data_IF_336934386415
#
_entry.id   IF_336934386415
#
_cell.length_a   1.000
_cell.length_b   1.000
_cell.length_c   1.000
_cell.angle_alpha   90.00
_cell.angle_beta   90.00
_cell.angle_gamma   90.00
#
_symmetry.space_group_name_H-M   'P 1'
#
loop_
_entity.id
_entity.type
_entity.pdbx_description
1 polymer ?
#
# COMPACT_ATOMS: atom_id res chain seq x y z
N UNK A 1 4.49 -11.44 -8.94
CA UNK A 1 4.58 -10.39 -9.03
C UNK A 1 2.99 -9.44 -9.22
N UNK A 2 2.52 -8.59 -8.06
CA UNK A 2 1.38 -8.03 -7.71
C UNK A 2 0.94 -7.29 -9.60
N UNK A 3 0.11 -7.30 -10.18
CA UNK A 3 -0.07 -6.70 -11.80
C UNK A 3 -1.90 -7.14 -11.80
N UNK A 4 -2.34 -6.23 -12.28
CA UNK A 4 -3.55 -6.32 -12.91
C UNK A 4 -3.92 -6.95 -13.75
N UNK A 5 -4.91 -8.12 -13.78
CA UNK A 5 -4.86 -9.29 -14.63
C UNK A 5 -5.66 -8.48 -16.51
N UNK A 6 -6.05 -7.50 -16.26
CA UNK A 6 -6.97 -6.80 -17.11
C UNK A 6 -6.86 -5.40 -16.70
N UNK A 7 -6.74 -4.61 -18.19
CA UNK A 7 -6.67 -3.15 -17.44
C UNK A 7 -7.35 -2.38 -19.06
N UNK A 8 -7.97 -1.34 -18.74
CA UNK A 8 -8.55 -0.90 -19.86
C UNK A 8 -7.86 0.31 -20.74
N UNK A 9 -6.89 0.50 -19.82
CA UNK A 9 -5.77 1.30 -20.50
C UNK A 9 -4.49 1.13 -20.19
N UNK A 10 -3.46 0.89 -20.88
CA UNK A 10 -2.38 0.39 -20.44
C UNK A 10 -1.20 1.70 -20.10
N UNK A 11 -1.27 2.73 -20.80
CA UNK A 11 -0.52 4.08 -20.95
C UNK A 11 -1.51 4.87 -20.04
N UNK A 12 -1.52 5.46 -19.21
CA UNK A 12 -2.32 6.42 -18.56
C UNK A 12 -1.64 7.76 -18.17
N UNK A 13 -2.58 9.05 -18.46
CA UNK A 13 -1.96 9.76 -17.68
C UNK A 13 -1.38 9.88 -16.08
N UNK A 14 0.10 10.53 -16.07
CA UNK A 14 0.71 10.80 -14.36
C UNK A 14 -0.39 11.17 -13.47
N UNK A 15 -1.27 12.34 -14.38
CA UNK A 15 -1.82 12.70 -12.53
C UNK A 15 -1.49 12.97 -11.64
N UNK A 16 -2.80 13.69 -10.57
CA UNK A 16 -2.03 14.73 -9.33
C UNK A 16 -1.88 13.76 -8.26
N UNK A 17 -1.28 13.51 -7.27
CA UNK A 17 -1.52 13.10 -5.81
C UNK A 17 -1.82 14.10 -5.06
N UNK A 18 -3.58 14.57 -5.01
CA UNK A 18 -3.39 15.55 -4.33
C UNK A 18 -4.74 14.92 -3.11
N UNK A 19 -4.84 15.90 -1.77
CA UNK A 19 -6.34 15.28 -1.23
C UNK A 19 -5.73 14.29 -0.44
N UNK A 20 -6.34 13.84 0.70
CA UNK A 20 -6.49 12.79 1.28
C UNK A 20 -7.39 11.74 1.59
N UNK A 21 -7.15 10.29 1.56
CA UNK A 21 -7.66 9.43 1.40
C UNK A 21 -9.30 9.78 1.97
N UNK A 22 -10.35 9.11 1.19
CA UNK A 22 -11.97 9.61 1.90
C UNK A 22 -11.86 8.39 2.13
N UNK A 23 -11.84 7.04 1.48
CA UNK A 23 -11.88 5.33 1.61
C UNK A 23 -10.64 5.06 1.80
N UNK A 24 -10.69 3.68 2.84
CA UNK A 24 -9.92 3.03 2.90
C UNK A 24 -8.42 4.01 4.11
N UNK A 25 -9.16 4.67 5.15
CA UNK A 25 -8.14 4.98 5.73
C UNK A 25 -8.56 4.96 7.38
N UNK A 26 -9.06 4.06 7.54
CA UNK A 26 -9.67 2.95 8.55
C UNK A 26 -8.90 1.43 8.83
N UNK A 27 -8.98 1.06 9.94
CA UNK A 27 -8.49 -0.29 9.92
C UNK A 27 -10.14 -1.03 9.57
N UNK A 28 -10.00 -2.16 9.05
CA UNK A 28 -11.55 -2.95 8.32
C UNK A 28 -11.60 -4.41 8.91
N UNK A 29 -10.37 -4.64 8.52
CA UNK A 29 -10.27 -6.05 8.86
C UNK A 29 -9.62 -7.03 10.33
N UNK A 30 -8.39 -6.44 9.94
CA UNK A 30 -7.53 -6.09 11.11
C UNK A 30 -7.55 -6.16 12.49
N UNK A 31 -6.77 -6.03 13.62
CA UNK A 31 -6.57 -5.05 14.60
C UNK A 31 -5.71 -4.02 14.87
N UNK A 32 -4.67 -4.08 13.64
CA UNK A 32 -3.73 -2.62 13.74
C UNK A 32 -3.75 -2.72 12.59
N UNK A 33 -3.00 -1.81 11.33
CA UNK A 33 -3.20 -0.95 10.63
C UNK A 33 -1.92 -0.17 10.22
N UNK A 34 -1.21 0.01 9.07
CA UNK A 34 -0.08 0.52 8.60
C UNK A 34 -0.69 1.68 7.91
N UNK A 35 -0.48 2.37 8.05
CA UNK A 35 -1.39 4.08 7.22
C UNK A 35 0.02 5.12 7.04
N UNK A 36 0.19 5.34 5.72
CA UNK A 36 0.63 6.21 5.33
C UNK A 36 0.37 7.51 5.88
N UNK A 37 1.24 8.39 5.72
CA UNK A 37 1.08 9.95 6.16
C UNK A 37 1.85 10.63 5.16
N UNK A 38 2.22 10.57 4.09
CA UNK A 38 2.12 11.48 2.91
C UNK A 38 1.62 10.61 1.31
N UNK A 39 1.71 11.08 0.66
CA UNK A 39 1.37 10.42 -0.78
C UNK A 39 2.59 10.07 -1.41
N UNK A 40 2.65 8.83 -1.88
CA UNK A 40 3.59 8.13 -2.82
C UNK A 40 3.00 7.03 -3.80
N UNK A 41 3.97 6.56 -4.44
CA UNK A 41 3.66 5.54 -5.54
C UNK A 41 4.45 4.22 -4.96
N UNK A 42 3.64 3.31 -5.00
CA UNK A 42 4.39 1.96 -4.18
C UNK A 42 4.01 0.98 -5.38
N UNK A 43 5.39 0.47 -5.71
CA UNK A 43 5.63 -0.66 -6.79
C UNK A 43 4.55 -2.01 -6.18
N UNK A 44 4.59 -2.91 -6.94
CA UNK A 44 4.22 -4.26 -6.36
C UNK A 44 5.07 -5.06 -5.96
N UNK A 45 6.42 -4.89 -6.39
CA UNK A 45 7.81 -5.09 -5.44
C UNK A 45 7.92 -4.95 -4.17
N UNK A 46 7.86 -3.88 -3.90
CA UNK A 46 7.62 -3.18 -2.57
C UNK A 46 6.41 -3.31 -1.69
N UNK A 47 5.76 -3.58 -1.99
CA UNK A 47 4.03 -4.26 -1.33
C UNK A 47 4.70 -5.75 -1.26
N UNK A 48 5.13 -6.67 -2.31
CA UNK A 48 5.46 -7.69 -2.40
C UNK A 48 6.31 -7.83 -0.36
N UNK A 49 7.36 -7.11 -0.96
CA UNK A 49 8.82 -7.14 0.13
C UNK A 49 7.76 -6.72 1.43
N UNK A 50 7.23 -5.64 1.79
CA UNK A 50 6.56 -5.24 2.76
C UNK A 50 5.81 -6.72 3.65
N UNK A 51 4.52 -7.25 2.37
CA UNK A 51 4.43 -8.26 3.00
C UNK A 51 5.34 -10.04 3.74
N UNK A 52 6.17 -10.14 2.91
CA UNK A 52 7.16 -11.35 3.31
C UNK A 52 7.59 -10.26 4.91
N UNK A 53 8.08 -9.62 4.66
CA UNK A 53 8.52 -8.87 6.14
C UNK A 53 7.90 -8.88 7.25
N UNK A 54 6.06 -8.75 7.27
CA UNK A 54 5.33 -8.95 8.03
C UNK A 54 5.47 -10.44 8.57
N UNK A 55 5.06 -11.62 7.64
CA UNK A 55 5.13 -12.94 7.51
C UNK A 55 6.07 -13.25 8.36
N UNK A 56 6.99 -12.90 8.21
CA UNK A 56 8.55 -13.54 8.56
C UNK A 56 8.59 -13.44 10.20
N UNK A 57 8.19 -12.12 10.38
CA UNK A 57 8.22 -11.94 12.08
C UNK A 57 6.77 -12.52 12.80
N UNK A 58 5.97 -12.73 11.84
CA UNK A 58 5.03 -13.36 12.83
C UNK A 58 5.22 -14.90 13.03
N UNK A 59 5.75 -15.51 12.04
CA UNK A 59 6.19 -16.90 12.13
C UNK A 59 4.76 -17.62 11.60
N UNK A 60 3.99 -16.84 10.68
CA UNK A 60 2.74 -17.76 10.55
C UNK A 60 2.03 -17.75 10.98
N UNK A 61 2.18 -17.13 12.09
CA UNK A 61 0.81 -16.52 13.40
C UNK A 61 0.57 -15.35 12.83
N UNK A 62 -1.07 -15.43 12.99
CA UNK A 62 -2.48 -14.29 12.79
C UNK A 62 -2.81 -14.22 11.29
N UNK A 63 -2.87 -13.31 11.07
CA UNK A 63 -3.16 -13.22 9.55
C UNK A 63 -3.33 -11.27 9.10
N UNK A 64 -2.59 -11.23 7.87
CA UNK A 64 -2.40 -10.25 7.07
C UNK A 64 -3.16 -10.20 6.23
N UNK A 65 -3.20 -8.59 5.51
CA UNK A 65 -4.21 -8.35 4.74
C UNK A 65 -3.69 -7.04 4.09
N UNK A 66 -3.56 -7.39 2.38
CA UNK A 66 -2.92 -6.37 1.52
C UNK A 66 -4.46 -5.61 1.65
N UNK A 67 -4.71 -3.83 1.51
CA UNK A 67 -5.19 -2.83 1.14
C UNK A 67 -5.00 -2.18 -0.24
N UNK A 68 -4.20 -2.42 -0.49
CA UNK A 68 -3.88 -1.87 -1.84
C UNK A 68 -2.61 -2.49 -2.62
N UNK A 69 -3.17 -1.97 -3.96
CA UNK A 69 -2.96 -2.42 -5.28
C UNK A 69 -2.45 -2.38 -6.11
N UNK A 70 -1.33 -2.60 -7.20
CA UNK A 70 -1.36 -2.01 -8.51
C UNK A 70 -1.82 -1.66 -9.55
N UNK A 71 -2.13 -1.01 -9.70
CA UNK A 71 -3.17 -0.87 -11.04
C UNK A 71 -3.11 0.03 -11.45
N UNK A 72 -1.99 1.42 -11.49
CA UNK A 72 -1.63 2.11 -12.09
C UNK A 72 -0.23 1.71 -13.24
N UNK A 73 -0.10 1.77 -14.61
CA UNK A 73 0.90 1.27 -15.41
C UNK A 73 2.05 2.69 -15.17
N UNK A 74 3.21 2.33 -15.25
CA UNK A 74 4.33 3.20 -15.68
C UNK A 74 5.06 3.05 -16.50
N UNK A 75 5.31 4.21 -17.57
CA UNK A 75 6.27 4.02 -18.45
C UNK A 75 7.28 4.37 -18.58
N UNK A 76 8.34 4.33 -18.86
CA UNK A 76 9.59 4.88 -19.61
C UNK A 76 10.23 4.31 -20.99
N UNK A 77 10.50 5.33 -21.46
CA UNK A 77 11.45 5.29 -22.71
C UNK A 77 12.55 4.73 -22.41
N UNK A 78 12.99 3.99 -22.97
CA UNK A 78 13.86 3.35 -23.11
C UNK A 78 15.42 3.96 -24.10
N UNK A 79 16.48 4.10 -23.37
CA UNK A 79 17.70 4.75 -23.19
C UNK A 79 18.14 4.78 -24.96
N UNK A 80 17.28 6.04 -25.47
CA UNK A 80 18.14 6.70 -26.62
C UNK A 80 16.85 6.63 -27.73
N UNK A 81 15.92 6.68 -26.97
CA UNK A 81 14.47 6.60 -27.44
C UNK A 81 14.55 8.70 -27.88
N UNK A 82 13.67 8.99 -29.15
CA UNK A 82 13.97 10.25 -29.40
C UNK A 82 12.68 10.63 -28.84
N UNK A 83 13.03 11.72 -28.16
CA UNK A 83 11.60 12.99 -27.14
C UNK A 83 10.70 13.22 -28.55
N UNK A 84 9.32 12.95 -28.04
CA UNK A 84 8.24 13.34 -29.10
C UNK A 84 7.52 11.94 -29.64
N UNK A 85 8.32 10.44 -29.31
CA UNK A 85 8.04 9.74 -30.30
C UNK A 85 6.93 8.57 -29.72
N UNK A 86 6.23 9.77 -28.83
CA UNK A 86 4.95 8.69 -27.73
C UNK A 86 5.21 8.08 -25.89
N UNK A 87 4.36 7.99 -25.90
CA UNK A 87 5.09 7.09 -24.45
C UNK A 87 5.50 5.91 -24.59
N UNK A 88 6.14 5.29 -23.67
CA UNK A 88 6.49 4.20 -23.90
C UNK A 88 6.01 3.05 -23.54
N UNK A 89 6.11 1.90 -23.50
CA UNK A 89 5.84 0.28 -23.02
C UNK A 89 5.40 0.63 -21.57
N UNK A 90 4.51 -0.21 -20.62
CA UNK A 90 4.09 0.06 -19.19
C UNK A 90 5.56 -0.96 -18.99
N UNK A 91 6.30 -0.20 -17.63
CA UNK A 91 7.78 -0.92 -17.58
C UNK A 91 7.30 -1.59 -15.75
N UNK A 92 6.37 -1.15 -15.37
CA UNK A 92 6.01 -1.27 -13.69
C UNK A 92 4.69 -1.09 -13.48
N UNK A 93 4.01 -1.17 -12.25
CA UNK A 93 2.75 -1.27 -12.22
C UNK A 93 2.80 -0.78 -10.50
N UNK A 94 1.95 0.62 -10.22
CA UNK A 94 2.21 0.96 -9.00
C UNK A 94 0.28 1.14 -8.27
N UNK A 95 0.48 1.69 -7.28
CA UNK A 95 -0.37 1.80 -6.13
C UNK A 95 -0.56 3.28 -6.03
N UNK A 96 -1.12 3.64 -6.26
CA UNK A 96 -0.85 5.42 -5.92
C UNK A 96 -1.76 5.22 -4.37
N UNK A 97 -0.68 5.94 -3.87
CA UNK A 97 -1.08 6.52 -2.32
C UNK A 97 -1.48 7.25 -1.39
N UNK A 98 -2.47 8.22 -1.06
CA UNK A 98 -2.79 8.94 -0.34
C UNK A 98 -3.10 9.52 0.98
N UNK A 99 -2.59 10.44 1.84
CA UNK A 99 -2.28 10.50 3.36
C UNK A 99 -3.68 9.70 3.70
N UNK A 100 -3.43 9.04 4.92
CA UNK A 100 -4.41 8.66 5.47
C UNK A 100 -4.87 7.20 5.20
N UNK A 101 -4.44 6.61 4.00
CA UNK A 101 -4.79 5.20 3.36
C UNK A 101 -3.92 4.37 4.14
N UNK A 102 -4.99 3.56 4.88
CA UNK A 102 -4.21 1.69 5.67
C UNK A 102 -3.87 1.34 4.04
N UNK A 103 -2.55 0.87 4.24
CA UNK A 103 -2.10 -0.05 3.44
C UNK A 103 -1.97 -1.37 3.40
N UNK A 104 -1.53 -1.64 4.96
CA UNK A 104 -1.89 -3.28 5.48
C UNK A 104 -2.83 -3.08 6.62
N UNK A 105 -2.81 -4.09 6.84
CA UNK A 105 -3.73 -4.39 8.31
C UNK A 105 -3.08 -6.18 8.88
N UNK A 106 -3.28 -5.94 10.46
CA UNK A 106 -3.03 -7.34 10.78
C UNK A 106 -3.63 -7.36 12.18
N UNK A 107 -3.65 -8.53 11.62
CA UNK A 107 -4.44 -9.89 13.12
C UNK A 107 -4.25 -10.54 13.83
N UNK A 108 -4.89 -11.49 15.31
CA UNK A 108 -4.60 -12.19 15.25
C UNK A 108 -3.21 -12.43 16.23
N UNK A 109 -2.61 -11.42 16.50
CA UNK A 109 -1.13 -11.40 17.48
C UNK A 109 -1.27 -10.50 18.35
N UNK A 110 -0.19 -10.55 18.83
CA UNK A 110 -0.02 -9.35 20.36
C UNK A 110 0.16 -7.74 19.93
N UNK A 111 -0.08 -7.34 20.80
CA UNK A 111 0.17 -6.11 20.20
C UNK A 111 1.81 -5.39 20.12
N UNK A 112 2.61 -5.92 20.76
CA UNK A 112 4.02 -6.12 20.50
C UNK A 112 4.60 -6.64 18.98
N UNK A 113 3.93 -7.47 18.53
CA UNK A 113 4.45 -8.24 17.62
C UNK A 113 3.95 -7.67 16.53
N UNK A 114 2.41 -6.95 16.57
CA UNK A 114 1.96 -6.51 15.53
C UNK A 114 2.52 -5.14 15.47
N UNK A 115 2.85 -4.34 16.21
CA UNK A 115 4.02 -3.13 15.79
C UNK A 115 5.17 -3.34 14.92
N UNK A 116 5.74 -4.63 15.78
CA UNK A 116 7.17 -4.56 15.18
C UNK A 116 7.45 -5.07 14.15
N UNK A 117 6.15 -5.84 13.44
CA UNK A 117 5.97 -6.52 12.33
C UNK A 117 5.08 -5.33 10.94
N UNK A 118 4.73 -4.19 11.57
CA UNK A 118 4.28 -3.43 10.58
C UNK A 118 5.64 -2.06 10.93
N UNK A 119 6.47 -1.92 11.40
CA UNK A 119 7.76 -1.44 11.28
C UNK A 119 8.57 -2.32 10.50
N UNK A 120 8.62 -3.46 10.21
CA UNK A 120 9.85 -3.73 9.60
C UNK A 120 9.15 -3.63 8.10
N UNK A 121 7.14 -4.04 7.72
CA UNK A 121 7.26 -3.63 6.94
C UNK A 121 7.63 -1.91 6.17
N UNK A 122 7.50 -0.91 6.90
CA UNK A 122 7.30 0.59 6.85
C UNK A 122 8.84 0.45 6.43
N UNK A 123 9.68 -0.17 6.28
CA UNK A 123 11.42 -0.01 5.76
C UNK A 123 11.27 -0.62 4.62
N UNK A 124 10.16 -1.25 3.87
CA UNK A 124 10.12 -1.92 2.56
C UNK A 124 9.23 -1.02 1.99
N UNK A 125 8.83 0.46 2.24
CA UNK A 125 7.78 1.21 1.81
C UNK A 125 8.47 2.66 1.29
N UNK A 126 8.06 3.40 0.23
CA UNK A 126 9.38 4.48 -0.18
C UNK A 126 8.12 5.82 0.65
N UNK A 127 7.38 5.39 1.85
CA UNK A 127 6.63 6.72 2.20
C UNK A 127 6.67 6.31 3.61
N UNK A 128 6.43 7.66 4.49
CA UNK A 128 6.47 7.86 5.80
C UNK A 128 4.98 6.79 6.39
N UNK A 129 5.08 6.21 7.57
CA UNK A 129 3.85 5.99 7.76
C UNK A 129 3.95 5.64 8.76
N UNK A 130 2.64 5.18 10.11
CA UNK A 130 2.24 5.75 11.21
C UNK A 130 1.51 3.73 11.15
N UNK A 131 1.53 3.39 12.46
CA UNK A 131 0.94 2.21 12.92
C UNK A 131 -0.58 2.86 13.97
N UNK A 132 -1.20 2.09 13.30
CA UNK A 132 -3.04 3.00 13.35
C UNK A 132 -3.65 1.62 14.21
N UNK A 133 -4.35 1.33 15.22
CA UNK A 133 -5.46 0.53 16.22
C UNK A 133 -6.45 0.82 15.61
N UNK A 134 -7.65 -0.55 14.97
CA UNK A 134 -8.92 -0.12 14.98
C UNK A 134 -9.73 0.17 16.06
N UNK A 135 -10.06 0.95 15.24
CA UNK A 135 -11.62 2.16 16.43
C UNK A 135 -12.37 0.84 16.98
N UNK A 136 -12.66 1.04 18.23
CA UNK A 136 -13.47 0.25 18.82
C UNK A 136 -14.96 0.91 18.61
N UNK A 137 -15.84 0.21 17.99
CA UNK A 137 -17.18 0.92 18.13
C UNK A 137 -17.79 0.70 19.66
N UNK A 138 -18.07 1.22 20.17
CA UNK A 138 -18.51 1.11 21.19
C UNK A 138 -20.45 1.47 20.97
N UNK A 139 -20.50 -0.17 21.51
CA UNK A 139 -22.25 -0.06 21.46
C UNK A 139 -22.94 0.70 22.16
N UNK A 140 -24.29 1.40 21.91
CA UNK A 140 -24.90 2.63 22.89
C UNK A 140 -24.65 4.13 22.83
N UNK A 141 -23.27 4.49 21.45
CA UNK A 141 -23.13 5.39 21.45
C UNK A 141 -22.37 6.38 22.61
N UNK A 142 -21.83 5.66 23.60
CA UNK A 142 -20.84 6.21 24.71
C UNK A 142 -19.43 6.25 24.06
N UNK A 143 -18.68 7.33 24.32
CA UNK A 143 -17.37 7.61 23.46
C UNK A 143 -16.75 7.40 24.84
#
# INVERSE_FOLDING_TARGET
MLLPKRVKYRRVHRGRMTGTASRGNKVAYGEWGLQATEPCWITGNQIEAARIAMTRHTKRGGKVWIKIFPDKPITAKALGTRMGSGKGAPEYWVAVVKPGRVMFEIAGVSEEIAREALRLASHKLPVKCKIVKREETVEGGEV
#
